data_IF_982958644958
#
_entry.id   IF_982958644958
#
_cell.length_a   1.000
_cell.length_b   1.000
_cell.length_c   1.000
_cell.angle_alpha   90.00
_cell.angle_beta   90.00
_cell.angle_gamma   90.00
#
_symmetry.space_group_name_H-M   'P 1'
#
loop_
_entity.id
_entity.type
_entity.pdbx_description
1 polymer ?
#
# COMPACT_ATOMS: atom_id res chain seq x y z
N UNK A 1 -18.96 10.95 5.15
CA UNK A 1 -17.09 10.73 5.10
C UNK A 1 -16.93 11.10 3.51
N UNK A 2 -17.61 9.93 2.43
CA UNK A 2 -17.32 9.88 1.34
C UNK A 2 -17.50 11.09 -0.05
N UNK A 3 -18.66 11.47 0.48
CA UNK A 3 -18.92 13.11 0.24
C UNK A 3 -17.61 13.86 0.36
N UNK A 4 -17.23 14.19 1.68
CA UNK A 4 -16.46 14.97 1.88
C UNK A 4 -14.83 14.80 1.38
N UNK A 5 -14.33 13.47 1.21
CA UNK A 5 -13.28 13.26 0.62
C UNK A 5 -13.84 13.50 -1.20
N UNK A 6 -14.65 13.35 -1.96
CA UNK A 6 -14.83 13.62 -2.84
C UNK A 6 -14.71 15.34 -3.56
N UNK A 7 -15.17 15.74 -2.38
CA UNK A 7 -15.31 17.28 -2.50
C UNK A 7 -13.42 18.36 -2.44
N UNK A 8 -12.66 17.12 -1.43
CA UNK A 8 -11.55 17.64 -1.68
C UNK A 8 -10.71 17.22 -2.29
N UNK A 9 -11.21 16.58 -3.12
CA UNK A 9 -10.45 16.09 -4.35
C UNK A 9 -10.90 17.43 -5.56
N UNK A 10 -12.50 17.66 -5.53
CA UNK A 10 -12.41 18.85 -6.50
C UNK A 10 -11.70 20.76 -6.06
N UNK A 11 -11.80 20.73 -4.71
CA UNK A 11 -10.98 21.64 -4.38
C UNK A 11 -9.51 21.48 -4.49
N UNK A 12 -8.98 20.36 -4.35
CA UNK A 12 -7.56 20.07 -4.53
C UNK A 12 -6.74 20.43 -3.21
N UNK A 13 -7.84 20.72 -1.76
CA UNK A 13 -7.63 21.14 -0.58
C UNK A 13 -6.39 20.36 0.28
N UNK A 14 -6.38 18.80 -0.04
CA UNK A 14 -6.03 17.67 0.09
C UNK A 14 -6.52 16.68 1.70
N UNK A 15 -6.31 16.18 1.87
CA UNK A 15 -6.79 14.68 2.86
C UNK A 15 -7.13 15.70 4.35
N UNK A 16 -8.47 15.31 4.52
CA UNK A 16 -8.91 16.33 5.82
C UNK A 16 -7.92 15.68 7.12
N UNK A 17 -7.41 14.19 6.85
CA UNK A 17 -7.05 13.44 8.14
C UNK A 17 -5.42 13.33 7.13
N UNK A 18 -4.36 14.38 8.04
CA UNK A 18 -2.58 13.90 6.80
C UNK A 18 -2.40 12.82 8.36
N UNK A 19 -1.39 12.17 7.97
CA UNK A 19 -0.58 10.79 8.91
C UNK A 19 0.21 11.24 9.77
N UNK A 20 0.45 12.52 10.25
CA UNK A 20 1.05 13.15 11.28
C UNK A 20 -0.03 13.59 12.71
N UNK A 21 -1.21 12.98 12.07
CA UNK A 21 -2.33 13.10 13.27
C UNK A 21 -2.99 12.53 13.71
N UNK A 22 -3.05 12.07 14.91
CA UNK A 22 -3.56 10.93 15.89
C UNK A 22 -5.32 10.14 15.38
N UNK A 23 -5.95 11.17 14.70
CA UNK A 23 -7.07 11.27 13.94
C UNK A 23 -6.91 10.40 12.35
N UNK A 24 -5.88 10.72 11.81
CA UNK A 24 -4.78 9.99 10.29
C UNK A 24 -4.85 9.19 10.35
N UNK A 25 -3.73 8.67 11.58
CA UNK A 25 -2.98 7.58 12.12
C UNK A 25 -4.77 6.46 12.54
N UNK A 26 -5.65 6.54 13.46
CA UNK A 26 -6.44 5.84 13.60
C UNK A 26 -7.00 5.11 12.15
N UNK A 27 -7.48 6.47 11.27
CA UNK A 27 -8.54 5.99 10.22
C UNK A 27 -7.51 4.90 9.55
N UNK A 28 -6.54 5.58 9.33
CA UNK A 28 -6.00 4.70 8.09
C UNK A 28 -5.42 3.02 8.78
N UNK A 29 -5.29 2.92 10.42
CA UNK A 29 -5.26 1.81 10.91
C UNK A 29 -6.88 0.95 10.69
N UNK A 30 -8.18 1.57 10.56
CA UNK A 30 -8.72 1.24 10.64
C UNK A 30 -9.22 0.53 9.25
N UNK A 31 -8.79 1.32 8.28
CA UNK A 31 -8.82 0.82 6.81
C UNK A 31 -7.77 -0.03 6.24
N UNK A 32 -7.41 -0.13 7.22
CA UNK A 32 -5.62 -0.74 7.06
C UNK A 32 -6.64 -2.70 7.26
N UNK A 33 -7.11 -2.58 8.35
CA UNK A 33 -7.97 -3.63 9.61
C UNK A 33 -8.81 -4.35 8.15
N UNK A 34 -9.52 -3.34 8.28
CA UNK A 34 -11.02 -4.15 7.08
C UNK A 34 -10.34 -4.42 5.86
N UNK A 35 -9.33 -3.66 5.20
CA UNK A 35 -9.03 -4.40 4.08
C UNK A 35 -8.22 -6.00 4.02
N UNK A 36 -7.54 -5.92 5.25
CA UNK A 36 -6.92 -6.97 5.68
C UNK A 36 -7.65 -7.71 5.97
N UNK A 37 -9.19 -8.12 6.58
CA UNK A 37 -9.95 -8.78 7.07
C UNK A 37 -10.58 -9.25 5.41
N UNK A 38 -10.89 -8.32 4.81
CA UNK A 38 -11.32 -8.31 3.07
C UNK A 38 -10.45 -9.39 2.50
N UNK A 39 -9.39 -8.74 2.58
CA UNK A 39 -8.43 -9.67 1.52
C UNK A 39 -8.71 -11.51 2.19
N UNK A 40 -8.19 -11.45 3.40
CA UNK A 40 -8.22 -13.00 4.12
C UNK A 40 -9.90 -13.56 3.65
N UNK A 41 -11.00 -13.38 3.67
CA UNK A 41 -12.45 -13.65 3.54
C UNK A 41 -12.53 -14.42 2.07
N UNK A 42 -11.70 -13.71 0.80
CA UNK A 42 -11.47 -14.22 0.03
C UNK A 42 -11.01 -15.61 -0.07
N UNK A 43 -10.98 -16.85 -1.34
CA UNK A 43 -10.49 -17.73 -1.29
C UNK A 43 -8.93 -17.44 -2.22
N UNK A 44 -7.98 -18.22 -1.70
CA UNK A 44 -6.41 -17.85 -2.69
C UNK A 44 -6.83 -17.54 -3.98
N UNK A 45 -7.30 -18.17 -4.94
CA UNK A 45 -7.25 -18.18 -6.27
C UNK A 45 -8.14 -16.71 -6.80
N UNK A 46 -8.86 -15.96 -5.87
CA UNK A 46 -9.69 -14.77 -5.93
C UNK A 46 -8.64 -13.33 -5.21
N UNK A 47 -7.77 -13.48 -4.70
CA UNK A 47 -7.35 -12.23 -4.14
C UNK A 47 -5.70 -11.95 -4.59
N UNK A 48 -5.55 -11.08 -4.66
CA UNK A 48 -4.08 -10.49 -5.80
C UNK A 48 -2.69 -11.34 -4.67
N UNK A 49 -1.98 -11.75 -5.75
CA UNK A 49 -0.57 -12.14 -4.69
C UNK A 49 0.15 -10.67 -4.80
N UNK A 50 0.09 -10.05 -3.86
CA UNK A 50 1.16 -9.19 -3.66
C UNK A 50 2.40 -9.13 -3.82
N UNK A 51 2.93 -10.20 -3.52
CA UNK A 51 4.31 -10.46 -3.55
C UNK A 51 4.82 -10.49 -5.04
N UNK A 52 4.27 -10.92 -5.68
CA UNK A 52 4.04 -11.10 -7.21
C UNK A 52 4.39 -9.70 -7.74
N UNK A 53 3.50 -9.21 -7.26
CA UNK A 53 3.20 -7.77 -7.45
C UNK A 53 4.09 -6.98 -7.20
N UNK A 54 4.99 -7.42 -6.02
CA UNK A 54 5.93 -6.10 -5.72
C UNK A 54 5.69 -5.58 -4.82
N UNK A 55 4.43 -5.69 -4.09
CA UNK A 55 3.55 -4.65 -2.89
C UNK A 55 3.71 -5.36 -1.72
N UNK A 56 4.82 -4.56 -0.84
CA UNK A 56 4.44 -4.97 0.89
C UNK A 56 3.85 -4.43 2.05
N UNK A 57 3.22 -3.50 1.26
CA UNK A 57 2.17 -2.76 2.35
C UNK A 57 1.28 -2.38 1.26
N UNK A 58 -0.42 -3.36 0.84
CA UNK A 58 -1.36 -3.31 -0.11
C UNK A 58 -2.21 -2.54 0.83
N UNK A 59 -2.63 -2.74 2.11
CA UNK A 59 -3.73 -2.35 2.97
C UNK A 59 -3.08 -0.61 3.91
N UNK A 60 -2.18 -0.19 3.94
CA UNK A 60 -1.64 0.77 4.39
C UNK A 60 -0.47 1.40 3.72
N UNK A 61 -0.28 2.96 4.37
CA UNK A 61 1.08 3.28 3.68
C UNK A 61 2.03 3.37 5.24
N UNK A 62 3.57 2.65 4.83
CA UNK A 62 4.38 2.60 5.97
C UNK A 62 5.25 3.99 5.71
N UNK A 63 4.61 4.86 6.16
CA UNK A 63 5.44 6.15 6.56
C UNK A 63 6.67 6.06 7.14
N UNK A 64 6.87 5.59 8.48
CA UNK A 64 8.24 5.56 8.95
C UNK A 64 9.18 4.93 8.47
N UNK A 65 8.81 3.57 7.68
CA UNK A 65 9.64 3.03 7.17
C UNK A 65 9.98 3.28 5.70
N UNK A 66 9.76 4.18 5.29
CA UNK A 66 9.84 5.28 3.93
C UNK A 66 10.84 6.38 4.09
N UNK A 67 10.26 6.77 5.33
CA UNK A 67 11.11 7.66 5.79
C UNK A 67 12.91 7.67 6.32
N UNK A 68 12.47 6.41 7.18
CA UNK A 68 13.89 5.13 7.38
C UNK A 68 15.04 5.15 6.18
N UNK A 69 13.98 4.33 4.76
CA UNK A 69 14.62 4.13 3.47
C UNK A 69 15.32 5.57 3.12
N UNK A 70 15.06 6.48 2.91
CA UNK A 70 15.38 7.84 2.50
C UNK A 70 16.21 8.63 3.24
N UNK A 71 16.31 8.26 4.97
CA UNK A 71 17.09 8.70 5.29
C UNK A 71 18.15 7.94 6.67
N UNK A 72 18.85 6.80 6.72
CA UNK A 72 19.46 6.14 7.04
C UNK A 72 20.24 6.78 8.57
N UNK A 73 21.16 8.22 8.52
CA UNK A 73 21.45 8.91 9.08
C UNK A 73 20.29 10.33 10.31
N UNK A 74 20.28 9.44 11.48
CA UNK A 74 19.80 9.39 12.80
C UNK A 74 18.14 9.15 13.59
N UNK A 75 17.94 9.32 15.00
CA UNK A 75 16.97 8.57 15.15
C UNK A 75 15.58 9.45 14.69
N UNK A 76 14.88 8.65 13.80
CA UNK A 76 13.92 9.33 13.58
C UNK A 76 12.62 9.08 14.83
N UNK A 77 12.71 10.18 15.45
CA UNK A 77 11.34 10.29 15.99
C UNK A 77 10.00 10.69 15.33
N UNK A 78 8.85 9.74 15.23
CA UNK A 78 7.65 10.43 14.42
C UNK A 78 7.63 10.94 13.07
N UNK A 79 6.45 11.40 12.56
CA UNK A 79 6.43 11.85 11.45
C UNK A 79 5.64 13.06 11.09
N UNK A 80 5.94 14.06 10.34
CA UNK A 80 5.54 15.12 10.64
C UNK A 80 5.19 15.40 8.73
N UNK A 81 4.01 16.36 9.18
CA UNK A 81 3.79 16.84 7.24
C UNK A 81 4.35 18.52 7.19
N UNK A 82 4.97 18.72 6.33
CA UNK A 82 5.80 20.25 6.13
C UNK A 82 4.32 21.11 5.46
N UNK A 83 4.52 22.16 5.86
CA UNK A 83 3.36 22.89 6.20
C UNK A 83 4.15 24.46 5.72
N UNK A 84 4.98 24.58 5.81
CA UNK A 84 5.43 26.08 6.24
C UNK A 84 5.49 26.56 4.47
N UNK A 85 4.89 27.31 4.36
CA UNK A 85 4.94 28.26 3.24
C UNK A 85 6.05 28.48 2.25
N UNK A 86 7.18 28.86 2.66
CA UNK A 86 8.18 29.27 2.03
C UNK A 86 8.60 28.10 1.59
N UNK A 87 8.50 26.96 2.12
CA UNK A 87 9.19 25.28 1.85
C UNK A 87 8.73 25.23 0.78
N UNK A 88 7.29 25.25 1.21
CA UNK A 88 6.45 24.65 -0.17
C UNK A 88 6.44 25.16 -1.42
N UNK A 89 6.61 26.43 -1.59
CA UNK A 89 6.92 27.69 -2.24
C UNK A 89 8.39 27.17 -2.95
N UNK A 90 9.17 27.18 -2.10
CA UNK A 90 10.53 26.94 -2.78
C UNK A 90 10.71 25.41 -3.65
N UNK A 91 10.32 23.86 -2.72
CA UNK A 91 10.02 22.96 -3.68
C UNK A 91 8.46 22.66 -4.69
N UNK A 92 7.73 23.61 -4.86
CA UNK A 92 7.13 24.48 -6.09
C UNK A 92 7.92 24.87 -7.40
N UNK A 93 8.36 26.07 -7.28
CA UNK A 93 9.59 26.21 -8.44
C UNK A 93 10.49 25.37 -8.70
N UNK A 94 10.89 24.69 -7.87
CA UNK A 94 11.72 23.18 -7.98
C UNK A 94 11.00 22.50 -8.87
N UNK A 95 9.96 21.79 -8.53
CA UNK A 95 9.16 21.05 -9.42
C UNK A 95 8.91 21.51 -10.70
N UNK A 96 8.31 23.27 -10.78
CA UNK A 96 8.18 24.00 -11.92
C UNK A 96 9.39 24.29 -12.96
N UNK A 97 10.65 23.82 -12.34
CA UNK A 97 11.99 24.38 -13.00
C UNK A 97 11.58 26.05 -12.89
N UNK A 98 11.66 26.16 -12.52
CA UNK A 98 10.89 28.16 -11.94
C UNK A 98 11.99 28.96 -11.59
N UNK A 99 12.91 29.88 -11.41
CA UNK A 99 13.83 30.43 -10.49
C UNK A 99 12.99 30.63 -9.42
N UNK A 100 13.76 30.10 -8.15
CA UNK A 100 12.96 30.38 -6.72
C UNK A 100 12.82 31.72 -6.57
N UNK A 101 12.20 32.22 -5.92
CA UNK A 101 12.26 33.62 -5.16
C UNK A 101 13.14 33.68 -3.62
N UNK A 102 13.54 32.44 -2.90
CA UNK A 102 13.82 32.74 -1.87
C UNK A 102 14.56 31.03 -1.97
N UNK A 103 15.97 31.30 -1.41
CA UNK A 103 16.84 29.88 -1.61
C UNK A 103 16.32 29.45 -0.22
N UNK A 104 15.87 28.09 0.07
CA UNK A 104 15.61 27.30 1.02
C UNK A 104 16.07 26.41 1.73
N UNK A 105 16.50 25.76 2.57
CA UNK A 105 17.65 25.23 3.61
C UNK A 105 16.52 24.63 4.55
N UNK A 106 16.44 23.04 3.91
CA UNK A 106 15.87 22.28 5.13
C UNK A 106 16.87 21.78 6.08
N UNK A 107 16.12 21.39 7.50
CA UNK A 107 16.75 20.99 8.42
C UNK A 107 17.02 19.39 8.71
N UNK A 108 17.97 19.16 8.86
CA UNK A 108 18.23 17.29 9.41
C UNK A 108 17.11 16.81 9.36
N UNK A 109 16.48 17.16 11.07
CA UNK A 109 14.87 16.95 10.95
C UNK A 109 14.30 16.46 9.94
N UNK A 110 13.87 17.58 9.29
CA UNK A 110 13.26 18.05 7.48
C UNK A 110 13.24 16.94 6.75
N UNK A 111 14.65 16.30 6.63
CA UNK A 111 14.93 15.46 5.61
C UNK A 111 14.44 13.51 6.21
N UNK A 112 14.74 13.97 7.69
CA UNK A 112 14.43 12.52 8.24
C UNK A 112 13.14 12.39 8.38
N UNK A 113 12.37 13.34 8.83
CA UNK A 113 10.52 12.53 9.53
C UNK A 113 9.92 13.76 8.13
N UNK A 114 9.81 14.52 7.30
CA UNK A 114 9.28 15.32 6.62
C UNK A 114 8.86 14.59 5.42
N UNK A 115 6.95 14.93 5.57
CA UNK A 115 6.24 14.29 4.17
C UNK A 115 5.76 15.91 3.79
N UNK A 116 5.63 15.74 2.23
CA UNK A 116 5.62 16.89 1.43
C UNK A 116 4.01 16.73 1.19
N UNK A 117 2.86 17.04 1.32
CA UNK A 117 1.81 17.08 0.75
C UNK A 117 1.67 17.14 -1.02
N UNK A 118 1.47 16.17 -1.85
CA UNK A 118 1.12 16.29 -3.06
C UNK A 118 -0.24 16.34 -3.72
N UNK A 119 -0.64 16.97 -4.89
CA UNK A 119 -1.23 16.56 -5.68
C UNK A 119 -0.84 15.59 -6.72
N UNK A 120 -1.40 14.99 -7.44
CA UNK A 120 -1.25 13.79 -8.51
C UNK A 120 -2.33 13.97 -9.36
N UNK A 121 -1.87 14.55 -10.76
CA UNK A 121 -2.89 14.25 -12.11
C UNK A 121 -1.99 13.27 -12.80
N UNK A 122 -2.97 12.54 -13.49
CA UNK A 122 -2.62 11.38 -14.18
C UNK A 122 -2.73 12.30 -15.83
N UNK A 123 -1.62 11.82 -16.42
CA UNK A 123 -1.16 12.71 -17.80
C UNK A 123 -2.09 11.73 -18.88
N UNK A 124 -2.57 10.35 -18.69
CA UNK A 124 -3.84 9.30 -19.32
C UNK A 124 -4.64 9.04 -19.00
N UNK A 125 -5.11 8.00 -19.49
CA UNK A 125 -6.31 6.89 -19.24
C UNK A 125 -5.48 6.00 -18.31
N UNK A 126 -6.37 6.13 -16.87
CA UNK A 126 -6.36 5.11 -15.66
C UNK A 126 -6.78 5.11 -14.43
N UNK A 127 -6.60 4.42 -13.34
CA UNK A 127 -6.96 4.32 -12.21
C UNK A 127 -6.15 5.09 -11.06
N UNK A 128 -6.30 5.56 -9.99
CA UNK A 128 -5.65 5.94 -8.83
C UNK A 128 -6.43 5.31 -7.44
N UNK A 129 -5.61 4.81 -7.16
CA UNK A 129 -6.31 3.79 -5.74
C UNK A 129 -5.66 4.16 -4.61
N UNK A 130 -6.42 4.06 -3.46
CA UNK A 130 -5.73 4.32 -1.93
C UNK A 130 -4.63 2.86 -1.91
N UNK A 131 -3.31 3.38 -1.24
CA UNK A 131 -1.94 2.82 -1.16
C UNK A 131 -1.41 3.06 -2.43
N UNK A 132 -1.89 3.49 -3.46
CA UNK A 132 -0.81 3.01 -5.01
C UNK A 132 0.68 3.71 -4.84
N UNK A 133 1.58 3.65 -5.10
CA UNK A 133 2.58 3.47 -5.20
C UNK A 133 3.17 4.42 -5.82
N UNK A 134 4.02 6.08 -5.21
CA UNK A 134 3.93 7.14 -5.98
C UNK A 134 5.62 6.82 -6.09
N UNK A 135 6.44 6.83 -7.49
CA UNK A 135 7.30 6.35 -7.85
C UNK A 135 8.08 7.59 -8.72
N UNK A 136 9.82 7.10 -8.39
CA UNK A 136 10.96 7.65 -8.79
C UNK A 136 10.77 7.23 -10.50
N UNK A 137 10.96 8.27 -11.71
CA UNK A 137 10.96 7.53 -13.26
C UNK A 137 12.85 7.06 -13.29
N UNK A 138 13.15 5.95 -13.77
CA UNK A 138 14.26 6.12 -14.71
C UNK A 138 14.47 6.39 -15.86
N UNK A 139 16.06 6.53 -15.95
CA UNK A 139 16.27 6.89 -17.02
C UNK A 139 15.76 6.41 -18.75
N UNK A 140 15.07 4.89 -18.74
CA UNK A 140 14.67 4.56 -19.66
C UNK A 140 13.45 5.43 -19.59
N UNK A 141 12.71 5.62 -18.30
CA UNK A 141 11.42 5.64 -18.80
C UNK A 141 11.01 7.10 -19.04
N UNK A 142 11.95 8.31 -19.25
CA UNK A 142 12.02 9.40 -19.92
C UNK A 142 11.50 9.81 -21.75
N UNK A 143 12.31 8.48 -21.83
CA UNK A 143 11.36 8.63 -24.12
C UNK A 143 10.13 8.08 -23.66
N UNK A 144 9.01 7.40 -22.59
CA UNK A 144 7.69 6.85 -22.66
C UNK A 144 7.05 8.15 -22.64
N UNK A 145 7.66 8.85 -21.63
CA UNK A 145 6.94 10.73 -21.45
C UNK A 145 6.03 10.93 -22.44
N UNK A 146 6.35 10.95 -23.91
CA UNK A 146 5.75 10.92 -24.90
C UNK A 146 4.60 10.99 -25.87
N UNK A 147 4.37 9.50 -25.09
CA UNK A 147 3.03 8.44 -25.27
C UNK A 147 1.94 9.51 -24.61
N UNK A 148 0.97 9.58 -25.97
CA UNK A 148 -0.40 10.03 -25.33
C UNK A 148 -1.46 9.20 -24.68
N UNK A 149 -0.75 7.70 -24.18
CA UNK A 149 -1.85 6.95 -23.36
C UNK A 149 -1.54 7.61 -22.53
N UNK A 150 -0.45 8.18 -21.84
CA UNK A 150 0.31 8.49 -20.39
C UNK A 150 0.44 6.65 -19.94
N UNK A 151 0.66 5.67 -20.49
CA UNK A 151 1.35 4.64 -19.68
C UNK A 151 2.70 4.22 -19.72
N UNK A 152 3.12 4.12 -18.54
CA UNK A 152 4.04 3.83 -18.39
C UNK A 152 5.19 2.09 -18.22
N UNK A 153 6.29 1.80 -18.19
CA UNK A 153 6.72 0.70 -18.40
C UNK A 153 6.03 -0.21 -17.57
N UNK A 154 6.11 -1.80 -17.50
CA UNK A 154 5.59 -2.42 -17.15
C UNK A 154 6.44 -3.01 -15.83
N UNK A 155 6.23 -3.40 -14.89
CA UNK A 155 6.79 -3.64 -13.46
C UNK A 155 6.76 -5.33 -13.64
N UNK A 156 8.40 -5.99 -13.16
CA UNK A 156 8.63 -7.47 -13.78
C UNK A 156 7.74 -8.18 -12.58
N UNK A 157 7.66 -9.12 -12.88
CA UNK A 157 6.54 -9.94 -12.34
C UNK A 157 8.00 -10.55 -11.14
N UNK A 158 7.75 -10.47 -9.61
CA UNK A 158 8.36 -11.24 -8.56
C UNK A 158 8.40 -12.56 -8.14
N UNK A 159 9.34 -12.95 -8.00
CA UNK A 159 9.34 -14.43 -7.62
C UNK A 159 8.12 -14.86 -6.23
N UNK A 160 8.14 -15.68 -5.92
CA UNK A 160 7.28 -15.89 -4.42
C UNK A 160 7.91 -17.23 -3.74
N UNK A 161 9.05 -17.15 -3.21
CA UNK A 161 9.51 -17.99 -2.19
C UNK A 161 8.66 -18.76 -1.50
N UNK A 162 7.51 -18.64 -1.00
CA UNK A 162 6.43 -18.52 0.16
C UNK A 162 5.47 -19.37 -0.91
N UNK A 163 5.33 -19.86 -2.53
CA UNK A 163 4.66 -20.33 -3.19
C UNK A 163 4.19 -21.85 -3.11
N UNK A 164 5.33 -22.91 -3.09
CA UNK A 164 5.46 -24.00 -2.40
C UNK A 164 5.51 -24.38 -1.17
N UNK A 165 5.66 -23.38 -0.05
CA UNK A 165 5.09 -23.37 0.96
C UNK A 165 3.90 -23.58 1.50
N UNK A 166 3.48 -22.61 0.63
CA UNK A 166 1.51 -22.75 0.72
C UNK A 166 0.88 -23.96 0.20
N UNK A 167 1.32 -24.47 -1.06
CA UNK A 167 1.06 -25.81 -1.30
C UNK A 167 1.34 -26.48 -0.59
N UNK A 168 2.55 -26.91 0.22
CA UNK A 168 2.65 -27.69 0.81
C UNK A 168 1.67 -28.53 2.46
N UNK A 169 1.82 -27.04 3.21
CA UNK A 169 1.36 -26.68 3.75
C UNK A 169 -0.18 -27.27 3.64
N UNK A 170 -1.24 -26.77 2.82
CA UNK A 170 -2.26 -27.26 2.56
C UNK A 170 -2.76 -28.31 2.25
N UNK A 171 -1.37 -29.00 1.34
CA UNK A 171 -1.80 -30.60 1.51
C UNK A 171 -1.58 -31.38 2.49
N UNK A 172 -0.89 -30.88 3.24
CA UNK A 172 -0.60 -31.69 4.79
C UNK A 172 -1.81 -31.22 5.29
N UNK A 173 -2.45 -30.05 5.98
CA UNK A 173 -3.24 -29.79 6.90
C UNK A 173 -4.82 -30.17 5.76
N UNK A 174 -5.00 -30.80 4.87
CA UNK A 174 -6.09 -31.18 4.32
C UNK A 174 -6.07 -32.84 4.46
N UNK A 175 -4.84 -33.38 4.35
CA UNK A 175 -4.65 -34.90 4.88
C UNK A 175 -4.61 -35.32 6.50
N UNK A 176 -4.31 -34.10 7.18
CA UNK A 176 -4.48 -34.26 8.91
C UNK A 176 -6.17 -33.85 9.01
N UNK A 177 -6.94 -33.60 8.40
CA UNK A 177 -8.28 -32.92 8.42
C UNK A 177 -8.96 -34.21 8.00
N UNK A 178 -8.76 -34.69 6.95
CA UNK A 178 -9.21 -35.99 6.54
C UNK A 178 -8.89 -37.37 7.51
N UNK A 179 -7.55 -37.17 8.26
CA UNK A 179 -7.29 -38.32 8.99
C UNK A 179 -7.81 -38.75 10.20
N UNK A 180 -8.84 -37.04 10.90
CA UNK A 180 -9.68 -36.85 12.13
C UNK A 180 -10.75 -37.08 11.78
N UNK A 181 -11.02 -36.36 10.45
CA UNK A 181 -12.53 -37.18 9.82
C UNK A 181 -12.84 -38.57 10.04
N UNK A 182 -11.99 -39.20 9.41
CA UNK A 182 -11.97 -41.12 9.53
C UNK A 182 -11.72 -41.83 10.88
N UNK A 183 -10.78 -41.05 11.48
CA UNK A 183 -11.07 -41.34 13.55
C UNK A 183 -12.38 -40.99 13.73
N UNK A 184 -12.93 -40.08 13.64
CA UNK A 184 -14.34 -39.10 14.38
C UNK A 184 -15.69 -40.43 13.49
N UNK A 185 -15.15 -40.76 12.68
CA UNK A 185 -16.55 -41.50 11.96
C UNK A 185 -16.12 -43.49 12.43
N UNK A 186 -14.80 -43.65 12.41
CA UNK A 186 -14.79 -45.52 13.26
C UNK A 186 -15.13 -44.84 14.64
N UNK A 187 -14.86 -44.26 15.63
CA UNK A 187 -15.10 -43.88 17.20
C UNK A 187 -16.94 -43.57 16.78
N UNK A 188 -17.59 -43.07 16.06
CA UNK A 188 -18.80 -43.27 15.85
C UNK A 188 -19.50 -44.08 15.97
N UNK A 189 -19.13 -45.10 14.84
CA UNK A 189 -19.35 -46.51 13.90
C UNK A 189 -19.28 -47.65 15.65
N UNK A 190 -18.37 -47.59 16.20
CA UNK A 190 -18.07 -48.50 17.36
C UNK A 190 -19.14 -47.74 18.32
N UNK A 191 -19.44 -46.83 18.76
CA UNK A 191 -20.46 -46.38 20.18
C UNK A 191 -21.96 -47.03 19.64
N UNK A 192 -22.10 -46.68 17.87
CA UNK A 192 -23.84 -47.42 17.51
C UNK A 192 -23.66 -49.15 18.01
N UNK A 193 -22.68 -49.35 17.17
CA UNK A 193 -22.44 -51.07 17.83
C UNK A 193 -22.42 -51.51 19.01
N UNK A 194 -21.84 -50.87 20.23
CA UNK A 194 -22.39 -50.83 21.23
C UNK A 194 -23.39 -50.47 22.21
N UNK A 195 -24.58 -49.95 21.19
CA UNK A 195 -25.44 -49.69 21.97
C UNK A 195 -25.62 -47.93 22.50
N UNK A 196 -24.72 -47.57 22.71
CA UNK A 196 -24.42 -46.38 23.44
C UNK A 196 -24.99 -44.82 22.82
N UNK A 197 -26.56 -45.02 22.77
CA UNK A 197 -27.12 -43.14 22.13
C UNK A 197 -26.54 -42.42 22.88
N UNK A 198 -25.99 -41.82 21.72
CA UNK A 198 -25.52 -40.21 22.13
C UNK A 198 -27.00 -39.13 22.36
N UNK A 199 -26.81 -39.22 23.92
CA UNK A 199 -27.78 -37.89 24.21
C UNK A 199 -27.38 -36.84 23.30
N UNK A 200 -27.81 -35.75 21.76
CA UNK A 200 -27.58 -34.74 21.84
C UNK A 200 -27.67 -33.54 22.48
N UNK A 201 -26.35 -33.60 23.07
CA UNK A 201 -25.97 -32.11 24.19
C UNK A 201 -25.55 -31.35 23.51
N UNK A 202 -25.92 -30.14 23.85
CA UNK A 202 -25.89 -28.74 23.03
C UNK A 202 -24.48 -28.67 22.62
N UNK A 203 -24.48 -27.84 21.58
CA UNK A 203 -23.54 -27.51 20.41
C UNK A 203 -22.04 -27.38 21.25
N UNK A 204 -21.36 -28.56 21.36
CA UNK A 204 -20.12 -28.23 21.01
C UNK A 204 -19.23 -27.71 19.99
N UNK A 205 -18.45 -27.33 20.45
CA UNK A 205 -17.63 -26.43 19.74
C UNK A 205 -16.66 -27.38 18.58
N UNK A 206 -16.39 -27.07 17.19
CA UNK A 206 -15.84 -28.00 16.42
C UNK A 206 -14.85 -28.77 16.70
N UNK A 207 -14.69 -29.91 17.05
CA UNK A 207 -13.02 -30.22 17.32
C UNK A 207 -12.01 -29.85 16.58
N UNK A 208 -12.14 -29.58 15.49
CA UNK A 208 -10.84 -29.25 14.88
C UNK A 208 -10.49 -27.47 14.65
N UNK A 209 -11.81 -26.47 15.51
CA UNK A 209 -11.89 -25.34 15.09
C UNK A 209 -10.53 -24.93 15.36
N UNK A 210 -9.75 -24.65 16.74
CA UNK A 210 -7.87 -24.66 16.72
C UNK A 210 -7.68 -24.60 15.48
N UNK A 211 -7.54 -25.99 15.07
CA UNK A 211 -6.54 -26.34 14.14
C UNK A 211 -6.51 -25.64 12.88
N UNK A 212 -8.02 -25.33 12.38
CA UNK A 212 -8.22 -24.35 11.28
C UNK A 212 -7.55 -23.22 11.52
N UNK A 213 -8.18 -22.72 12.68
CA UNK A 213 -7.65 -21.38 12.97
C UNK A 213 -6.28 -21.20 12.72
N UNK A 214 -5.37 -21.78 13.20
CA UNK A 214 -3.87 -21.97 13.80
C UNK A 214 -3.59 -21.73 11.95
N UNK A 215 -4.04 -22.55 11.26
CA UNK A 215 -3.80 -22.91 9.77
C UNK A 215 -3.92 -21.42 8.92
N UNK A 216 -5.11 -20.93 9.35
CA UNK A 216 -5.46 -20.14 9.25
C UNK A 216 -3.96 -18.24 9.15
N UNK A 217 -4.12 -18.16 10.05
CA UNK A 217 -2.88 -17.68 10.61
C UNK A 217 -1.50 -17.87 9.96
N UNK A 218 -1.44 -18.93 9.97
CA UNK A 218 -0.03 -19.78 9.09
C UNK A 218 -0.23 -19.21 7.50
N UNK A 219 -1.01 -20.00 7.15
CA UNK A 219 -1.76 -19.00 5.52
C UNK A 219 -1.20 -17.38 6.01
N UNK A 220 -2.28 -16.69 6.17
CA UNK A 220 -1.70 -15.22 6.18
C UNK A 220 -0.48 -15.05 6.54
N UNK A 221 0.32 -14.98 7.33
CA UNK A 221 2.17 -15.01 7.76
C UNK A 221 2.81 -15.36 6.18
N UNK A 222 2.40 -16.50 5.45
CA UNK A 222 3.16 -16.87 4.07
C UNK A 222 2.37 -15.84 3.08
N UNK A 223 1.75 -15.14 3.13
CA UNK A 223 1.03 -14.23 2.22
C UNK A 223 1.28 -12.62 2.39
N UNK A 224 1.80 -12.35 3.50
CA UNK A 224 1.80 -11.14 3.48
C UNK A 224 3.31 -10.96 4.45
N UNK A 225 4.11 -10.30 4.25
CA UNK A 225 5.70 -10.14 4.95
C UNK A 225 4.63 -9.77 6.20
N UNK A 226 5.21 -10.07 7.47
CA UNK A 226 5.15 -9.71 9.22
C UNK A 226 5.85 -8.59 9.02
N UNK A 227 7.17 -8.43 8.78
CA UNK A 227 8.16 -7.28 8.77
C UNK A 227 8.49 -6.82 7.98
N UNK A 228 8.46 -5.48 7.50
CA UNK A 228 8.78 -4.78 6.25
C UNK A 228 10.41 -4.37 6.09
N UNK A 229 10.73 -4.85 5.49
CA UNK A 229 12.20 -4.39 5.57
C UNK A 229 12.65 -3.68 4.63
N UNK A 230 12.07 -3.07 3.48
CA UNK A 230 12.84 -2.20 2.50
C UNK A 230 11.85 -1.57 1.75
N UNK A 231 10.75 -0.23 1.84
CA UNK A 231 9.68 -0.23 1.07
C UNK A 231 10.13 0.55 -0.40
N UNK A 232 11.45 1.90 -0.12
CA UNK A 232 12.24 2.16 -1.03
C UNK A 232 11.99 1.41 -2.24
N UNK A 233 12.78 0.21 -2.15
CA UNK A 233 13.40 -1.13 -3.04
C UNK A 233 12.06 -2.21 -3.45
N UNK A 234 10.87 -1.47 -3.16
CA UNK A 234 9.81 -2.51 -2.83
C UNK A 234 9.48 -3.46 -4.42
N UNK A 235 9.81 -2.41 -5.10
CA UNK A 235 9.91 -2.31 -6.71
C UNK A 235 11.10 -2.27 -7.33
N UNK A 236 10.81 -2.24 -8.83
CA UNK A 236 12.17 -1.71 -9.96
C UNK A 236 12.24 -0.32 -9.79
N UNK A 237 11.27 0.58 -9.63
CA UNK A 237 11.32 1.95 -9.19
C UNK A 237 11.48 2.11 -8.04
N UNK A 238 12.10 3.08 -7.69
CA UNK A 238 12.21 3.44 -6.44
C UNK A 238 10.68 4.26 -5.91
N UNK A 239 10.43 3.82 -4.43
CA UNK A 239 9.07 4.22 -3.90
C UNK A 239 9.57 5.55 -3.50
N UNK A 240 8.46 6.87 -3.46
CA UNK A 240 8.96 7.96 -2.68
C UNK A 240 7.86 8.76 -2.20
N UNK A 241 6.70 7.76 -2.30
CA UNK A 241 5.71 8.27 -1.63
C UNK A 241 4.43 7.34 -1.63
N UNK A 242 3.50 7.22 -0.70
CA UNK A 242 1.59 6.97 -1.52
C UNK A 242 0.56 7.83 -2.07
N UNK A 243 -0.24 7.61 -2.33
CA UNK A 243 -1.63 7.73 -2.36
C UNK A 243 -2.09 7.71 -1.56
N UNK A 244 -3.01 8.62 -0.45
CA UNK A 244 -4.31 8.81 0.22
C UNK A 244 -5.53 8.53 -0.58
N UNK A 245 -5.75 8.97 -1.50
CA UNK A 245 -7.11 9.26 -2.06
C UNK A 245 -7.06 9.80 -3.32
N UNK A 246 -7.73 8.57 -4.57
CA UNK A 246 -7.54 8.72 -5.98
C UNK A 246 -8.70 8.64 -6.92
N UNK A 247 -9.09 9.84 -7.22
CA UNK A 247 -10.38 9.22 -7.93
C UNK A 247 -10.51 9.99 -9.20
N UNK A 248 -11.97 10.18 -10.11
CA UNK A 248 -11.92 10.94 -11.32
C UNK A 248 -12.13 12.33 -10.59
N UNK A 249 -11.97 13.48 -10.91
CA UNK A 249 -12.56 15.12 -10.87
C UNK A 249 -13.33 15.28 -12.18
N UNK A 250 -14.33 15.74 -11.47
CA UNK A 250 -15.02 16.05 -12.53
C UNK A 250 -15.06 17.23 -12.98
N UNK A 251 -14.64 18.21 -12.33
CA UNK A 251 -13.45 19.84 -12.48
C UNK A 251 -12.64 19.47 -13.45
N UNK A 252 -11.55 18.65 -13.62
CA UNK A 252 -10.23 18.60 -14.22
C UNK A 252 -10.84 17.54 -15.39
N UNK A 253 -11.80 16.93 -15.53
CA UNK A 253 -12.38 15.97 -16.60
C UNK A 253 -11.29 14.22 -16.41
N UNK A 254 -10.29 14.49 -15.55
CA UNK A 254 -9.39 13.57 -15.21
C UNK A 254 -9.16 12.94 -13.83
N UNK A 255 -8.53 11.56 -13.70
CA UNK A 255 -7.90 11.21 -12.67
C UNK A 255 -7.21 11.87 -11.65
N UNK A 256 -7.32 11.90 -10.54
CA UNK A 256 -6.67 12.90 -9.68
C UNK A 256 -6.31 12.30 -8.06
N UNK A 257 -5.73 12.63 -7.41
CA UNK A 257 -5.63 12.38 -6.40
C UNK A 257 -4.55 13.68 -5.71
N UNK A 258 -4.69 13.12 -3.85
CA UNK A 258 -3.37 13.69 -3.00
C UNK A 258 -2.82 12.16 -2.72
N UNK A 259 -1.47 12.67 -1.91
CA UNK A 259 -1.09 11.79 -1.14
C UNK A 259 0.57 12.44 -0.76
N UNK A 260 1.27 11.56 0.17
CA UNK A 260 2.32 12.23 0.34
C UNK A 260 3.80 11.67 -0.02
N UNK A 261 5.01 12.27 0.13
CA UNK A 261 6.36 12.04 -0.73
C UNK A 261 7.13 11.94 0.55
N UNK A 262 7.97 11.59 0.76
CA UNK A 262 8.91 11.85 1.77
C UNK A 262 9.99 12.77 0.88
N UNK A 263 10.42 13.68 1.93
CA UNK A 263 11.14 14.90 1.40
C UNK A 263 12.59 15.09 0.97
N UNK A 264 13.25 14.02 1.34
CA UNK A 264 14.61 13.36 0.81
C UNK A 264 14.69 12.33 -0.52
N UNK A 265 13.67 12.09 -0.68
CA UNK A 265 13.15 11.52 -1.61
C UNK A 265 12.75 12.34 -2.70
N UNK A 266 11.87 13.19 -3.07
CA UNK A 266 11.44 14.36 -3.14
C UNK A 266 13.01 15.28 -3.79
N UNK A 267 13.61 15.79 -2.88
CA UNK A 267 14.87 16.29 -3.02
C UNK A 267 15.47 15.70 -4.45
N UNK A 268 16.23 14.49 -3.87
CA UNK A 268 17.22 13.83 -4.68
C UNK A 268 16.37 13.27 -6.27
N UNK A 269 14.74 13.46 -6.39
CA UNK A 269 14.27 13.16 -7.63
C UNK A 269 14.03 13.92 -8.42
N UNK A 270 13.99 15.08 -8.00
CA UNK A 270 14.14 16.94 -8.15
C UNK A 270 15.32 17.39 -9.33
N UNK A 271 16.15 16.47 -9.14
CA UNK A 271 17.46 16.93 -9.57
C UNK A 271 17.69 16.14 -10.87
N UNK A 272 16.98 14.92 -11.33
CA UNK A 272 17.21 14.63 -12.48
C UNK A 272 15.68 14.61 -13.31
N UNK A 273 14.69 15.19 -12.56
CA UNK A 273 13.47 14.65 -13.32
C UNK A 273 13.00 15.90 -13.81
N UNK A 274 11.51 15.92 -14.83
CA UNK A 274 11.71 16.39 -15.96
C UNK A 274 10.64 17.07 -15.15
N UNK A 275 9.86 17.00 -14.15
CA UNK A 275 8.61 17.14 -13.39
C UNK A 275 7.28 15.76 -13.64
N UNK A 276 8.19 14.95 -14.50
CA UNK A 276 6.91 13.55 -14.30
C UNK A 276 7.46 12.53 -13.30
N UNK A 277 6.38 11.72 -12.62
CA UNK A 277 6.85 10.97 -12.12
C UNK A 277 5.81 9.21 -12.51
N UNK A 278 5.75 8.60 -11.88
CA UNK A 278 5.15 7.61 -11.96
C UNK A 278 4.32 6.98 -10.85
N UNK A 279 3.27 6.30 -10.91
CA UNK A 279 2.22 5.57 -9.97
C UNK A 279 1.90 4.48 -10.91
N UNK A 280 1.62 3.31 -9.39
CA UNK A 280 1.30 2.42 -9.62
C UNK A 280 0.29 1.78 -8.69
N UNK A 281 -0.46 1.31 -8.75
CA UNK A 281 -1.85 0.73 -7.75
C UNK A 281 -1.29 -0.94 -7.60
N UNK A 282 -1.96 -0.99 -6.31
CA UNK A 282 -1.30 -2.03 -5.35
C UNK A 282 -1.75 -3.83 -6.38
N UNK A 283 -2.80 -3.40 -7.06
CA UNK A 283 -3.09 -4.20 -7.84
C UNK A 283 -2.74 -4.79 -9.33
N UNK A 284 -2.05 -3.51 -9.75
CA UNK A 284 -1.91 -3.67 -10.90
C UNK A 284 0.11 -3.83 -10.94
N UNK A 285 0.76 -4.18 -12.40
CA UNK A 285 2.08 -3.89 -12.62
C UNK A 285 2.00 -2.86 -13.59
N UNK A 286 0.91 -1.98 -14.12
CA UNK A 286 0.98 -0.95 -14.88
C UNK A 286 1.74 -0.04 -14.05
N UNK A 287 2.90 0.89 -14.70
CA UNK A 287 2.60 2.35 -13.66
C UNK A 287 1.91 3.22 -14.99
N UNK A 288 2.00 4.27 -14.71
CA UNK A 288 1.01 5.23 -15.35
C UNK A 288 1.77 6.67 -15.38
N UNK A 289 2.38 7.42 -16.14
CA UNK A 289 3.08 9.11 -16.17
C UNK A 289 2.15 9.86 -15.03
N UNK A 290 2.26 10.50 -14.43
CA UNK A 290 1.29 11.36 -13.40
C UNK A 290 2.23 12.91 -13.74
N UNK A 291 1.90 13.60 -13.51
CA UNK A 291 2.49 15.14 -12.37
C UNK A 291 2.04 15.49 -11.53
N UNK A 292 3.17 15.49 -10.52
CA UNK A 292 3.15 16.37 -9.14
C UNK A 292 3.15 17.79 -9.00
N UNK A 293 1.66 18.31 -8.42
CA UNK A 293 1.46 19.62 -8.07
C UNK A 293 1.71 19.68 -6.58
N UNK A 294 2.87 20.66 -5.78
CA UNK A 294 2.55 20.99 -4.21
C UNK A 294 1.03 21.44 -4.05
N UNK A 295 0.58 21.09 -3.44
CA UNK A 295 -0.75 21.67 -2.37
C UNK A 295 0.06 22.65 -0.98
N UNK A 296 -0.17 24.02 -1.39
CA UNK A 296 0.08 24.72 -0.25
C UNK A 296 -1.47 24.91 0.80
N UNK A 297 -1.01 24.41 2.13
CA UNK A 297 -2.26 24.92 3.17
C UNK A 297 -3.01 26.17 2.77
N UNK A 298 -4.58 25.91 2.53
CA UNK A 298 -4.99 26.63 2.84
C UNK A 298 -5.01 27.98 4.01
#
# INVERSE_FOLDING_TARGET
LRETERLTLETVSGPTLPPDTEAGCLDSEQARSDNYEKHFRLPPDKRPNYIKLGVIAPFHCPWERLLQDWHSEGDSQGIYVIRNRGQLDFLKCLLSRTKPITTCVFSEKDKACGLVQVGIEMCGRGTLERCALICGMGKTDIRLTKDKTGKGPLEPIHEDENEEKRKIQREEHQLKLLRLRRKRVKSKREMEEKGIFSVKTKEKKNPTEKLVQEQAELMKELWLPNEIKSVKNSSSRPVLGFVTFGGYSFRQSKTCGYGFVALSALLNVLERNQGYFLVRNVTSLQYYFVRLKLLLPV
#
